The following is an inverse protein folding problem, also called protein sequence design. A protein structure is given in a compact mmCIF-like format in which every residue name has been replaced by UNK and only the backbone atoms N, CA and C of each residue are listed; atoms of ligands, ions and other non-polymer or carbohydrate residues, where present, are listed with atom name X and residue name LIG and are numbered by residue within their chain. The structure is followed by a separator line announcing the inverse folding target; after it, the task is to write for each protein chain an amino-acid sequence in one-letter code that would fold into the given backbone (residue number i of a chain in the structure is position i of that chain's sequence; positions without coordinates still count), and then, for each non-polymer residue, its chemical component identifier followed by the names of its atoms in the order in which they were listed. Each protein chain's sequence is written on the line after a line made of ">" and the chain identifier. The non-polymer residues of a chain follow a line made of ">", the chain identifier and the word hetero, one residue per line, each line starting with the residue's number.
data_IF_251479862339
#
_entry.id   IF_251479862339
#
_cell.length_a   1.000
_cell.length_b   1.000
_cell.length_c   1.000
_cell.angle_alpha   90.00
_cell.angle_beta   90.00
_cell.angle_gamma   90.00
#
_symmetry.space_group_name_H-M   'P 1'
#
loop_
_entity.id
_entity.type
_entity.pdbx_description
1 polymer ?
#
# COMPACT_ATOMS: atom_id res chain seq x y z
N UNK A 1 36.38 25.26 -36.50
CA UNK A 1 37.22 24.78 -35.01
C UNK A 1 35.76 24.99 -33.71
N UNK A 2 36.71 23.92 -32.89
CA UNK A 2 36.03 22.64 -32.20
C UNK A 2 35.80 24.07 -30.61
N UNK A 3 34.72 23.08 -29.40
CA UNK A 3 34.95 23.34 -28.40
C UNK A 3 34.11 24.75 -27.67
N UNK A 4 32.85 24.49 -27.57
CA UNK A 4 32.41 23.61 -25.67
C UNK A 4 30.66 23.18 -26.17
N UNK A 5 30.54 22.28 -26.78
CA UNK A 5 29.42 21.74 -25.88
C UNK A 5 29.41 20.74 -24.87
N UNK A 6 29.19 21.38 -23.89
CA UNK A 6 29.15 20.62 -22.50
C UNK A 6 28.41 21.13 -21.42
N UNK A 7 27.41 22.29 -21.87
CA UNK A 7 26.49 22.48 -20.62
C UNK A 7 25.17 21.44 -21.03
N UNK A 8 24.98 20.33 -21.57
CA UNK A 8 24.01 19.74 -21.74
C UNK A 8 23.50 18.63 -20.55
N UNK A 9 24.28 18.90 -19.27
CA UNK A 9 24.04 17.98 -18.60
C UNK A 9 23.67 18.25 -16.73
N UNK A 10 22.60 19.10 -16.91
CA UNK A 10 22.20 19.52 -15.68
C UNK A 10 20.88 19.48 -15.62
N UNK A 11 20.11 17.98 -15.98
CA UNK A 11 18.55 17.77 -16.13
C UNK A 11 19.10 16.99 -14.83
N UNK A 12 17.91 16.87 -13.72
CA UNK A 12 17.47 15.81 -12.94
C UNK A 12 18.38 16.24 -11.81
N UNK A 13 18.01 16.34 -10.55
CA UNK A 13 17.98 16.56 -9.15
C UNK A 13 16.31 17.77 -8.36
N UNK A 14 15.71 16.78 -8.70
CA UNK A 14 14.45 17.53 -7.71
C UNK A 14 13.17 16.51 -7.43
N UNK A 15 13.09 15.41 -7.08
CA UNK A 15 12.62 14.91 -7.02
C UNK A 15 11.80 14.83 -5.50
N UNK A 16 10.58 16.19 -5.38
CA UNK A 16 10.23 16.09 -3.92
C UNK A 16 9.69 15.41 -3.45
N UNK A 17 9.65 14.00 -2.75
CA UNK A 17 9.20 12.93 -2.12
C UNK A 17 8.13 13.65 -1.04
N UNK A 18 7.26 14.07 -0.95
CA UNK A 18 6.59 14.91 0.19
C UNK A 18 5.97 13.68 1.14
N UNK A 19 6.28 13.23 1.69
CA UNK A 19 5.91 12.30 2.82
C UNK A 19 4.74 13.00 3.84
N UNK A 20 3.86 12.73 2.67
CA UNK A 20 2.49 13.13 4.22
C UNK A 20 1.89 12.23 4.75
N UNK A 21 2.84 12.47 6.26
CA UNK A 21 2.02 11.91 7.93
C UNK A 21 0.71 12.31 8.08
N UNK A 22 -0.41 11.44 7.99
CA UNK A 22 -1.56 12.03 8.45
C UNK A 22 -1.92 11.09 10.12
N UNK A 23 -1.53 12.09 10.93
CA UNK A 23 -1.82 11.34 12.20
C UNK A 23 -4.01 11.30 12.42
N UNK A 24 -4.51 10.68 12.38
CA UNK A 24 -5.64 10.36 12.99
C UNK A 24 -6.14 10.03 14.14
N UNK A 25 -5.72 10.88 15.22
CA UNK A 25 -6.14 11.23 16.35
C UNK A 25 -7.41 10.82 16.58
N UNK A 26 -8.22 9.65 16.34
CA UNK A 26 -9.83 9.29 16.54
C UNK A 26 -9.85 9.26 18.57
N UNK A 27 -10.10 9.95 19.17
CA UNK A 27 -10.85 10.34 20.53
C UNK A 27 -11.43 9.11 20.79
N UNK A 28 -12.14 7.74 20.72
CA UNK A 28 -13.28 7.00 21.02
C UNK A 28 -13.57 7.00 22.71
N UNK A 29 -14.84 7.71 22.47
CA UNK A 29 -15.02 7.86 23.89
C UNK A 29 -16.31 6.38 23.93
N UNK A 30 -15.65 6.04 25.35
CA UNK A 30 -16.04 3.82 25.73
C UNK A 30 -17.62 4.17 25.81
N UNK A 31 -18.62 3.56 25.79
CA UNK A 31 -19.51 2.67 27.05
C UNK A 31 -19.92 1.09 26.59
N UNK A 32 -19.20 0.40 27.31
CA UNK A 32 -20.09 -0.88 27.60
C UNK A 32 -19.25 -2.05 26.96
N UNK A 33 -18.82 -3.07 27.96
CA UNK A 33 -18.04 -4.31 27.78
C UNK A 33 -17.75 -4.73 26.14
N UNK A 34 -16.71 -3.72 25.64
CA UNK A 34 -16.02 -3.69 24.33
C UNK A 34 -15.11 -5.17 24.49
N UNK A 35 -15.18 -6.36 24.27
CA UNK A 35 -14.41 -7.79 23.92
C UNK A 35 -13.20 -7.03 22.71
N UNK A 36 -13.07 -6.21 22.48
CA UNK A 36 -11.78 -5.95 21.04
C UNK A 36 -10.93 -7.59 21.66
N UNK A 37 -10.94 -8.17 20.70
CA UNK A 37 -10.04 -9.47 20.58
C UNK A 37 -8.44 -8.88 20.34
N UNK A 38 -8.50 -7.35 20.25
CA UNK A 38 -7.53 -6.44 20.13
C UNK A 38 -6.61 -7.19 21.62
N UNK A 39 -5.89 -8.55 21.37
CA UNK A 39 -4.68 -8.56 22.61
C UNK A 39 -3.92 -7.32 22.53
N UNK A 40 -4.22 -6.49 23.53
CA UNK A 40 -3.20 -4.87 23.77
C UNK A 40 -1.78 -4.79 23.27
N UNK A 41 -1.91 -3.91 22.26
CA UNK A 41 -0.36 -3.14 22.52
C UNK A 41 0.56 -3.33 21.81
N UNK A 42 0.87 -3.71 20.86
CA UNK A 42 1.69 -4.21 19.87
C UNK A 42 1.40 -2.89 19.21
N UNK A 43 2.08 -1.85 19.16
CA UNK A 43 2.17 -0.61 18.10
C UNK A 43 3.23 -1.16 16.83
N UNK A 44 2.49 -1.14 15.81
CA UNK A 44 3.16 -1.34 14.48
C UNK A 44 4.66 -0.69 14.60
N UNK A 45 5.41 -1.90 14.10
CA UNK A 45 6.75 -1.23 14.06
C UNK A 45 7.37 -0.65 12.70
N UNK A 46 7.58 0.81 13.06
CA UNK A 46 7.31 1.51 11.49
C UNK A 46 8.23 1.40 10.62
N UNK A 47 9.96 1.11 11.12
CA UNK A 47 10.94 0.24 10.19
C UNK A 47 10.68 -0.90 9.45
N UNK A 48 9.87 -1.59 9.96
CA UNK A 48 8.93 -2.73 9.56
C UNK A 48 8.07 -2.44 8.56
N UNK A 49 6.99 -1.02 9.12
CA UNK A 49 6.15 -1.15 7.87
C UNK A 49 6.50 -0.51 6.53
N UNK A 50 7.66 0.14 7.30
CA UNK A 50 8.57 1.40 5.94
C UNK A 50 9.18 0.23 4.78
N UNK A 51 9.84 -0.62 5.45
CA UNK A 51 10.30 -1.34 4.71
C UNK A 51 10.13 -2.51 3.64
N UNK A 52 8.37 -3.17 4.37
CA UNK A 52 7.20 -3.59 3.52
C UNK A 52 6.71 -2.68 2.59
N UNK A 53 6.30 -1.35 2.81
CA UNK A 53 6.40 -0.79 1.76
C UNK A 53 7.17 -0.43 0.53
N UNK A 54 8.48 -0.65 0.89
CA UNK A 54 9.46 -0.44 0.08
C UNK A 54 9.34 -1.46 -1.27
N UNK A 55 9.04 -2.70 -0.57
CA UNK A 55 8.90 -3.44 -1.62
C UNK A 55 8.16 -3.31 -2.65
N UNK A 56 8.57 -3.38 -3.89
CA UNK A 56 8.06 -3.27 -5.44
C UNK A 56 6.71 -3.78 -5.89
N UNK A 57 6.41 -4.88 -4.85
CA UNK A 57 4.99 -4.83 -5.22
C UNK A 57 3.72 -4.07 -4.67
N UNK A 58 4.38 -4.09 -3.06
CA UNK A 58 3.51 -2.34 -2.83
C UNK A 58 4.08 -1.34 -3.82
N UNK A 59 4.75 -1.01 -4.09
CA UNK A 59 5.16 -0.03 -5.06
C UNK A 59 4.15 0.39 -6.21
N UNK A 60 4.32 -0.79 -6.84
CA UNK A 60 3.61 -1.07 -8.47
C UNK A 60 2.35 -0.70 -7.63
N UNK A 61 1.55 -1.86 -6.88
CA UNK A 61 0.07 -1.17 -6.71
C UNK A 61 0.02 0.15 -6.07
N UNK A 62 0.86 0.79 -4.96
CA UNK A 62 0.40 2.34 -4.57
C UNK A 62 0.82 2.96 -5.55
N UNK A 63 1.38 3.22 -6.78
CA UNK A 63 1.22 3.11 -8.13
C UNK A 63 0.08 3.83 -8.76
N UNK A 64 -0.40 2.53 -9.01
CA UNK A 64 -1.84 2.75 -9.34
C UNK A 64 -3.09 3.12 -8.49
N UNK A 65 -2.95 2.88 -7.01
CA UNK A 65 -4.13 2.68 -6.16
C UNK A 65 -3.55 3.99 -5.56
N UNK A 66 -3.16 5.05 -5.80
CA UNK A 66 -2.23 6.19 -4.60
C UNK A 66 -3.01 6.77 -3.49
N UNK A 67 -4.15 6.65 -3.01
CA UNK A 67 -5.25 6.52 -1.89
C UNK A 67 -5.25 5.38 -1.13
N UNK A 68 -4.42 3.96 -1.15
CA UNK A 68 -4.26 3.42 -0.84
C UNK A 68 -3.35 3.10 0.31
N UNK A 69 -3.47 2.80 1.52
CA UNK A 69 -3.11 2.70 2.49
C UNK A 69 -2.78 1.03 3.01
N UNK A 70 -1.60 0.30 3.82
CA UNK A 70 -1.61 -1.13 3.97
C UNK A 70 -0.91 -0.93 5.29
N UNK A 71 -1.24 -1.92 6.02
CA UNK A 71 -0.02 -2.09 7.37
C UNK A 71 -0.11 -3.52 7.04
N UNK A 72 0.99 -4.23 7.27
CA UNK A 72 1.75 -5.55 7.13
C UNK A 72 1.45 -6.06 8.37
N UNK A 73 1.15 -7.42 8.48
CA UNK A 73 1.40 -8.18 9.50
C UNK A 73 2.83 -8.74 9.33
N UNK A 74 3.65 -8.58 10.84
CA UNK A 74 5.54 -9.41 11.01
C UNK A 74 5.38 -10.31 10.90
N UNK A 75 4.65 -11.31 11.21
CA UNK A 75 4.42 -12.96 11.25
C UNK A 75 4.31 -13.68 10.04
N UNK A 76 4.10 -13.28 9.38
CA UNK A 76 3.42 -14.25 7.89
C UNK A 76 4.11 -12.55 6.65
N UNK A 77 4.16 -11.54 6.88
CA UNK A 77 4.73 -10.36 5.56
C UNK A 77 3.72 -9.78 4.91
N UNK A 78 2.71 -10.17 4.93
CA UNK A 78 1.28 -10.15 4.25
C UNK A 78 0.48 -8.88 4.94
N UNK A 79 -0.28 -8.69 3.86
CA UNK A 79 -0.97 -7.04 4.05
C UNK A 79 -2.16 -7.42 5.12
N UNK A 80 -2.17 -6.73 6.79
CA UNK A 80 -3.18 -7.60 7.49
C UNK A 80 -4.27 -6.32 7.38
N UNK A 81 -4.17 -5.19 7.13
CA UNK A 81 -5.58 -3.96 6.40
C UNK A 81 -4.62 -3.50 5.25
N UNK A 82 -5.83 -3.26 4.54
CA UNK A 82 -5.31 -2.25 3.10
C UNK A 82 -6.77 -1.87 3.29
N UNK A 83 -6.43 -0.30 2.90
CA UNK A 83 -7.76 0.88 2.89
C UNK A 83 -7.67 1.70 1.47
N UNK A 84 -8.39 2.22 1.39
CA UNK A 84 -8.65 3.48 -0.29
C UNK A 84 -9.95 3.41 -0.69
N UNK A 85 -9.86 3.97 -1.82
CA UNK A 85 -10.96 4.24 -2.46
C UNK A 85 -11.17 2.81 -3.47
N UNK A 86 -12.54 2.62 -4.23
CA UNK A 86 -12.78 1.71 -4.75
C UNK A 86 -12.01 1.59 -5.98
N UNK A 87 -11.37 0.57 -6.08
CA UNK A 87 -11.05 0.18 -7.22
C UNK A 87 -11.94 -0.08 -8.77
N UNK A 88 -11.65 0.49 -9.37
CA UNK A 88 -12.63 0.17 -10.86
C UNK A 88 -12.13 -1.41 -11.18
N UNK A 89 -13.12 -2.50 -11.95
CA UNK A 89 -12.81 -3.35 -11.89
C UNK A 89 -13.47 -3.79 -13.10
N UNK A 90 -12.94 -4.90 -13.84
CA UNK A 90 -13.49 -5.26 -15.85
C UNK A 90 -13.66 -6.73 -15.51
N UNK A 91 -14.91 -6.22 -16.35
CA UNK A 91 -15.51 -8.02 -16.53
C UNK A 91 -17.09 -8.06 -16.78
N UNK A 92 -17.68 -9.18 -17.52
CA UNK A 92 -19.26 -8.61 -17.80
C UNK A 92 -20.40 -8.97 -16.55
N UNK A 93 -19.41 -10.05 -15.52
CA UNK A 93 -20.17 -10.12 -14.50
C UNK A 93 -19.59 -9.95 -13.23
N UNK A 94 -19.92 -9.75 -12.16
CA UNK A 94 -19.39 -9.68 -10.69
C UNK A 94 -18.30 -10.67 -10.41
N UNK A 95 -18.16 -11.82 -10.66
CA UNK A 95 -17.47 -12.66 -10.55
C UNK A 95 -16.31 -12.60 -11.65
N UNK A 96 -16.54 -12.24 -12.63
CA UNK A 96 -15.90 -12.06 -13.27
C UNK A 96 -14.41 -10.85 -13.06
N UNK A 97 -15.25 -9.46 -12.46
CA UNK A 97 -14.58 -8.12 -11.76
C UNK A 97 -13.50 -8.74 -10.82
N UNK A 98 -14.27 -9.71 -9.63
CA UNK A 98 -13.51 -10.14 -8.61
C UNK A 98 -12.51 -11.32 -8.88
N UNK A 99 -12.65 -12.47 -10.02
CA UNK A 99 -11.24 -12.45 -10.60
C UNK A 99 -10.38 -11.93 -11.22
N UNK A 100 -10.85 -11.21 -12.25
CA UNK A 100 -9.95 -9.88 -12.82
C UNK A 100 -8.93 -9.20 -11.66
N UNK A 101 -9.56 -8.66 -10.62
CA UNK A 101 -9.04 -8.11 -9.54
C UNK A 101 -8.19 -8.63 -8.76
N UNK A 102 -8.38 -10.40 -8.48
CA UNK A 102 -7.72 -11.35 -8.22
C UNK A 102 -6.14 -11.62 -8.79
N UNK A 103 -6.49 -11.79 -9.92
CA UNK A 103 -5.32 -11.63 -11.01
C UNK A 103 -4.46 -10.79 -11.30
N UNK A 104 -4.91 -9.30 -11.03
CA UNK A 104 -4.01 -8.30 -11.53
C UNK A 104 -3.80 -7.79 -10.50
N UNK A 105 -4.03 -7.73 -9.37
CA UNK A 105 -3.60 -7.30 -8.23
C UNK A 105 -3.14 -7.89 -6.94
N UNK A 106 -3.36 -8.44 -6.90
CA UNK A 106 -3.35 -9.52 -5.58
C UNK A 106 -2.26 -11.18 -5.77
N UNK A 107 -2.27 -11.37 -6.86
CA UNK A 107 -1.10 -11.91 -7.31
C UNK A 107 0.34 -11.99 -6.53
N UNK A 108 0.79 -10.26 -6.92
CA UNK A 108 2.06 -10.26 -6.57
C UNK A 108 2.30 -10.03 -4.79
N UNK A 109 0.99 -10.55 -4.45
CA UNK A 109 1.17 -10.52 -2.62
C UNK A 109 0.80 -11.83 -2.35
N UNK A 110 0.99 -12.93 -3.75
CA UNK A 110 1.25 -14.30 -2.79
C UNK A 110 -0.09 -14.52 -2.40
N UNK A 111 -1.21 -14.77 -2.97
CA UNK A 111 -2.92 -14.82 -2.34
C UNK A 111 -3.51 -15.32 -3.86
N UNK A 112 -3.13 -17.08 -3.78
CA UNK A 112 -3.54 -17.87 -4.74
C UNK A 112 -5.10 -17.75 -4.93
N UNK A 113 -5.34 -17.30 -6.26
CA UNK A 113 -6.91 -17.98 -6.36
C UNK A 113 -7.41 -19.05 -5.66
N UNK A 114 -6.93 -20.22 -5.16
CA UNK A 114 -7.69 -21.66 -4.74
C UNK A 114 -7.93 -21.21 -3.38
N UNK A 115 -7.32 -19.67 -2.29
CA UNK A 115 -7.55 -19.83 -1.08
C UNK A 115 -8.71 -18.66 -0.87
N UNK A 116 -9.86 -18.50 -2.25
CA UNK A 116 -10.98 -17.72 -2.45
C UNK A 116 -11.88 -18.31 -2.34
#
# INVERSE_FOLDING_TARGET
>A
MNSIRIFSILFIFSFTFGISYSSNDLKHSKPGVEKTFIQYGQVPDIAYQEAMRANSTWKKFARTHAEWQVSYNKHNQKPHRAYGNGIPTHGESIQNRAINFVQEELLGFGVPFSSL
#
